data_IF_187959127748
#
_entry.id   IF_187959127748
#
_cell.length_a   1.000
_cell.length_b   1.000
_cell.length_c   1.000
_cell.angle_alpha   90.00
_cell.angle_beta   90.00
_cell.angle_gamma   90.00
#
_symmetry.space_group_name_H-M   'P 1'
#
loop_
_entity.id
_entity.type
_entity.pdbx_description
1 polymer ?
#
# COMPACT_ATOMS: atom_id res chain seq x y z
N UNK A 1 -13.20 22.74 -10.79
CA UNK A 1 -12.05 22.53 -10.31
C UNK A 1 -11.52 22.66 -8.85
N UNK A 2 -10.71 22.17 -8.00
CA UNK A 2 -10.41 22.01 -6.98
C UNK A 2 -8.79 23.05 -7.29
N UNK A 3 -8.75 24.22 -6.95
CA UNK A 3 -7.72 25.09 -6.21
C UNK A 3 -7.11 24.81 -5.03
N UNK A 4 -5.63 24.61 -5.08
CA UNK A 4 -4.78 24.39 -3.87
C UNK A 4 -3.36 25.00 -4.36
N UNK A 5 -2.99 25.24 -3.19
CA UNK A 5 -1.74 25.76 -2.63
C UNK A 5 -0.34 24.74 -3.49
N UNK A 6 0.17 24.99 -4.43
CA UNK A 6 1.29 23.84 -4.55
C UNK A 6 2.56 24.07 -4.31
N UNK A 7 2.84 25.14 -3.95
CA UNK A 7 4.19 25.29 -3.03
C UNK A 7 4.13 25.11 -1.32
N UNK A 8 2.89 24.79 -1.04
CA UNK A 8 2.74 24.36 0.11
C UNK A 8 2.89 22.47 0.19
N UNK A 9 4.12 22.05 1.01
CA UNK A 9 4.16 20.75 1.11
C UNK A 9 3.40 19.75 2.04
N UNK A 10 3.23 18.80 1.62
CA UNK A 10 2.50 18.13 2.56
C UNK A 10 1.40 17.17 2.18
N UNK A 11 0.34 16.19 3.22
CA UNK A 11 -0.87 15.78 2.79
C UNK A 11 -1.91 15.82 1.47
N UNK A 12 -2.10 17.11 1.60
CA UNK A 12 -2.95 17.89 0.20
C UNK A 12 -2.32 17.89 -0.84
N UNK A 13 -0.93 18.32 -0.69
CA UNK A 13 -0.05 18.17 -2.34
C UNK A 13 -0.24 16.80 -2.63
N UNK A 14 0.40 15.36 -1.82
CA UNK A 14 0.47 14.23 -1.78
C UNK A 14 -0.85 13.48 -2.44
N UNK A 15 -1.98 13.33 -1.64
CA UNK A 15 -3.34 13.51 -2.43
C UNK A 15 -3.43 13.81 -3.57
N UNK A 16 -3.44 15.35 -4.10
CA UNK A 16 -3.78 15.66 -5.25
C UNK A 16 -2.68 15.18 -6.58
N UNK A 17 -1.16 15.10 -5.62
CA UNK A 17 0.10 14.19 -6.59
C UNK A 17 -0.70 12.88 -7.34
N UNK A 18 -1.02 12.17 -6.37
CA UNK A 18 -1.12 10.42 -6.12
C UNK A 18 -2.73 10.96 -6.99
N UNK A 19 -3.53 11.26 -6.84
CA UNK A 19 -4.46 11.31 -7.98
C UNK A 19 -4.44 11.21 -9.44
N UNK A 20 -3.55 12.32 -9.90
CA UNK A 20 -3.05 12.99 -11.41
C UNK A 20 -2.40 12.01 -11.60
N UNK A 21 -1.38 11.42 -11.13
CA UNK A 21 -0.28 9.90 -11.28
C UNK A 21 -0.87 9.30 -12.14
N UNK A 22 -2.31 8.90 -11.60
CA UNK A 22 -3.38 7.49 -12.21
C UNK A 22 -3.59 8.10 -14.14
N UNK A 23 -3.24 9.42 -14.24
CA UNK A 23 -3.46 9.40 -16.28
C UNK A 23 -2.31 9.92 -16.52
N UNK A 24 -0.66 9.62 -16.07
CA UNK A 24 0.27 10.30 -16.57
C UNK A 24 1.24 11.61 -16.24
N UNK A 25 0.22 11.95 -14.87
CA UNK A 25 0.45 13.34 -14.72
C UNK A 25 0.03 14.42 -15.64
N UNK A 26 -1.21 14.07 -16.54
CA UNK A 26 -1.43 15.42 -17.61
C UNK A 26 -2.30 16.36 -17.28
N UNK A 27 -2.80 16.63 -15.67
CA UNK A 27 -3.57 17.17 -15.47
C UNK A 27 -5.02 17.07 -15.39
N UNK A 28 -5.46 15.76 -16.03
CA UNK A 28 -6.61 15.49 -16.46
C UNK A 28 -7.20 13.92 -15.90
N UNK A 29 -8.01 13.75 -15.03
CA UNK A 29 -9.03 12.01 -14.61
C UNK A 29 -9.75 12.19 -14.98
N UNK A 30 -10.03 11.17 -15.94
CA UNK A 30 -12.07 11.18 -15.84
C UNK A 30 -12.32 11.00 -14.82
N UNK A 31 -14.11 11.67 -14.29
CA UNK A 31 -14.53 11.29 -13.43
C UNK A 31 -15.23 9.82 -13.17
N UNK A 32 -14.81 9.05 -12.49
CA UNK A 32 -15.53 7.43 -12.75
C UNK A 32 -17.40 7.87 -12.96
N UNK A 33 -17.47 6.77 -13.59
CA UNK A 33 -19.25 7.08 -14.15
C UNK A 33 -19.86 6.86 -13.11
N UNK A 34 -20.04 6.05 -12.12
CA UNK A 34 -20.55 5.88 -10.81
C UNK A 34 -20.89 6.89 -9.97
N UNK A 35 -20.33 8.11 -10.19
CA UNK A 35 -20.51 9.52 -9.26
C UNK A 35 -21.25 10.24 -10.09
N UNK A 36 -21.26 9.66 -11.08
CA UNK A 36 -22.37 10.72 -11.95
C UNK A 36 -23.96 9.59 -12.11
N UNK A 37 -24.22 8.61 -11.44
CA UNK A 37 -25.72 8.30 -11.05
C UNK A 37 -26.67 9.29 -10.36
N UNK A 38 -27.41 9.27 -10.44
CA UNK A 38 -28.47 9.65 -9.66
C UNK A 38 -28.89 9.24 -8.69
N UNK A 39 -28.28 7.64 -7.91
CA UNK A 39 -28.37 6.57 -6.64
C UNK A 39 -27.19 6.96 -6.09
N UNK A 40 -26.28 7.73 -6.19
CA UNK A 40 -24.63 8.09 -5.82
C UNK A 40 -24.86 8.90 -4.56
N UNK A 41 -24.32 9.05 -3.45
CA UNK A 41 -24.84 9.41 -2.55
C UNK A 41 -23.45 9.21 -1.41
N UNK A 42 -22.29 10.22 -1.28
CA UNK A 42 -21.42 10.42 -0.62
C UNK A 42 -21.42 10.04 0.81
N UNK A 43 -22.54 10.52 1.18
CA UNK A 43 -22.81 10.93 2.89
C UNK A 43 -23.49 9.51 3.23
N UNK A 44 -24.24 8.48 2.20
CA UNK A 44 -24.87 7.08 3.04
C UNK A 44 -23.42 6.24 3.35
N UNK A 45 -23.66 5.18 4.43
CA UNK A 45 -23.03 4.27 4.34
C UNK A 45 -22.64 2.83 3.20
N UNK A 46 -23.88 2.81 2.78
CA UNK A 46 -23.36 2.42 1.06
C UNK A 46 -23.71 3.63 -0.15
N UNK A 47 -22.75 3.84 -0.64
CA UNK A 47 -23.20 4.99 -1.51
C UNK A 47 -23.33 5.10 -2.46
N UNK A 48 -23.40 3.84 -3.02
CA UNK A 48 -24.11 3.10 -4.37
C UNK A 48 -24.70 1.74 -4.34
N UNK A 49 -26.23 1.86 -3.66
CA UNK A 49 -26.73 0.38 -3.52
C UNK A 49 -25.98 -0.54 -4.99
N UNK A 50 -26.01 -1.53 -4.73
CA UNK A 50 -25.62 -2.85 -5.35
C UNK A 50 -24.05 -2.67 -6.16
N UNK A 51 -23.17 -1.85 -5.78
CA UNK A 51 -21.99 -1.75 -5.96
C UNK A 51 -21.11 -2.59 -5.69
N UNK A 52 -20.45 -3.38 -6.32
CA UNK A 52 -19.47 -4.14 -5.54
C UNK A 52 -18.07 -3.31 -4.87
N UNK A 53 -18.31 -3.95 -3.40
CA UNK A 53 -17.02 -3.19 -2.29
C UNK A 53 -15.95 -3.87 -3.28
N UNK A 54 -14.90 -3.82 -2.41
CA UNK A 54 -13.87 -4.40 -2.62
C UNK A 54 -13.13 -4.51 -1.12
N UNK A 55 -12.29 -5.53 -0.89
CA UNK A 55 -11.24 -5.90 0.44
C UNK A 55 -10.05 -5.38 0.18
N UNK A 56 -8.87 -4.80 0.75
CA UNK A 56 -8.12 -4.25 0.07
C UNK A 56 -7.56 -5.46 1.15
N UNK A 57 -6.31 -6.23 1.39
CA UNK A 57 -5.70 -6.70 1.83
C UNK A 57 -4.15 -6.72 1.55
N UNK A 58 -3.36 -6.29 2.34
CA UNK A 58 -2.04 -5.61 2.51
C UNK A 58 -1.38 -6.75 3.81
N UNK A 59 -0.42 -7.23 3.17
CA UNK A 59 0.80 -7.52 4.07
C UNK A 59 1.59 -6.78 3.84
N UNK A 60 2.12 -6.25 5.31
CA UNK A 60 3.19 -5.09 5.35
C UNK A 60 4.33 -6.24 5.91
N UNK A 61 5.31 -6.21 4.76
CA UNK A 61 5.91 -7.86 5.22
C UNK A 61 7.49 -7.28 5.73
N UNK A 62 8.43 -6.48 5.12
CA UNK A 62 9.55 -5.18 5.66
C UNK A 62 9.94 -3.93 5.33
N UNK A 63 10.62 -3.08 5.73
CA UNK A 63 11.32 -2.12 5.12
C UNK A 63 12.99 -2.14 4.48
N UNK A 64 12.97 -1.59 3.53
CA UNK A 64 14.63 -1.20 3.30
C UNK A 64 14.86 0.48 3.50
N UNK A 65 15.94 0.65 3.89
CA UNK A 65 16.68 1.53 3.93
C UNK A 65 15.92 2.97 4.64
N UNK A 66 14.86 2.74 5.68
CA UNK A 66 14.51 3.50 6.07
C UNK A 66 15.53 5.22 6.64
N UNK A 67 15.57 6.23 6.31
CA UNK A 67 16.52 7.28 6.14
C UNK A 67 15.81 7.90 7.69
N UNK A 68 16.33 7.91 8.61
CA UNK A 68 16.76 8.89 10.30
C UNK A 68 15.72 10.27 9.91
N UNK A 69 14.29 10.47 10.33
CA UNK A 69 13.99 11.97 10.52
C UNK A 69 15.30 12.88 10.82
N UNK A 70 15.27 14.10 10.18
CA UNK A 70 15.49 15.30 9.91
C UNK A 70 15.44 16.07 11.31
N UNK A 71 14.45 15.79 11.78
CA UNK A 71 13.78 16.50 13.25
C UNK A 71 14.03 15.87 14.60
N UNK A 72 14.81 14.34 14.67
CA UNK A 72 14.72 13.22 15.90
C UNK A 72 15.26 14.22 16.85
N UNK A 73 14.72 13.57 17.69
CA UNK A 73 15.06 14.05 18.93
C UNK A 73 16.14 14.39 19.65
N UNK A 74 17.11 12.89 19.23
CA UNK A 74 18.35 12.66 19.41
C UNK A 74 19.45 13.66 18.23
N UNK A 75 18.77 13.68 17.29
CA UNK A 75 19.24 13.91 15.96
C UNK A 75 20.49 13.45 15.59
N UNK A 76 21.68 13.29 14.85
CA UNK A 76 22.71 12.30 13.83
C UNK A 76 23.21 11.94 15.02
N UNK A 77 23.26 11.55 16.89
CA UNK A 77 23.31 11.27 18.16
C UNK A 77 23.35 9.54 18.25
N UNK A 78 23.48 8.62 17.24
CA UNK A 78 23.69 7.76 17.01
C UNK A 78 22.27 6.30 17.13
N UNK A 79 21.53 7.46 17.55
CA UNK A 79 19.80 6.76 17.24
C UNK A 79 19.27 6.10 16.40
N UNK A 80 19.27 4.88 16.21
CA UNK A 80 18.51 3.61 15.31
C UNK A 80 17.24 4.16 15.47
N UNK A 81 16.62 3.97 14.63
CA UNK A 81 15.14 4.18 14.13
C UNK A 81 14.17 3.34 14.77
N UNK A 82 13.27 3.16 15.74
CA UNK A 82 11.81 2.30 15.80
C UNK A 82 10.87 2.45 14.97
N UNK A 83 11.10 1.69 13.42
CA UNK A 83 9.94 2.34 12.59
C UNK A 83 8.69 1.28 12.27
N UNK A 84 7.54 1.81 12.68
CA UNK A 84 6.01 1.44 11.59
C UNK A 84 5.61 1.69 11.04
N UNK A 85 4.55 0.99 10.02
CA UNK A 85 4.03 1.56 9.05
C UNK A 85 2.69 1.54 9.40
N UNK A 86 1.92 3.05 8.97
CA UNK A 86 0.38 3.34 9.31
C UNK A 86 0.08 3.47 7.92
N UNK A 87 -1.07 2.35 7.91
CA UNK A 87 -1.75 2.90 6.34
C UNK A 87 -2.87 3.22 6.35
N UNK A 88 -3.51 4.21 5.66
CA UNK A 88 -4.53 5.11 5.77
C UNK A 88 -4.99 5.02 4.11
N UNK A 89 -6.67 4.63 4.28
CA UNK A 89 -7.51 4.69 2.84
C UNK A 89 -7.79 6.02 3.42
N UNK A 90 -8.01 6.92 1.85
CA UNK A 90 -8.63 7.99 2.05
C UNK A 90 -9.71 7.99 0.58
N UNK A 91 -10.98 8.26 0.82
CA UNK A 91 -12.26 8.86 0.26
C UNK A 91 -13.22 9.65 0.64
N UNK A 92 -14.11 8.49 0.24
CA UNK A 92 -15.34 8.56 0.71
C UNK A 92 -15.52 8.45 2.86
N UNK A 93 -16.42 9.21 3.80
CA UNK A 93 -15.45 9.02 5.34
C UNK A 93 -16.19 7.53 5.66
N UNK A 94 -17.60 7.06 4.89
CA UNK A 94 -17.69 5.12 4.76
C UNK A 94 -16.12 4.64 4.92
N UNK A 95 -15.22 5.20 3.85
CA UNK A 95 -13.87 4.32 3.58
C UNK A 95 -12.81 4.51 4.12
N UNK A 96 -12.83 6.34 5.01
CA UNK A 96 -11.97 6.88 5.82
C UNK A 96 -11.41 5.36 6.98
N UNK A 97 -10.29 5.01 6.89
CA UNK A 97 -9.44 4.16 7.83
C UNK A 97 -8.32 4.06 7.97
N UNK A 98 -7.54 4.05 9.40
CA UNK A 98 -6.25 3.66 9.46
C UNK A 98 -5.46 2.44 10.54
N UNK A 99 -5.26 1.84 9.74
CA UNK A 99 -3.98 0.38 10.46
C UNK A 99 -2.92 0.62 10.75
N UNK A 100 -1.88 0.33 11.50
CA UNK A 100 -0.43 -0.01 11.70
C UNK A 100 -0.25 -0.89 12.11
N UNK A 101 0.85 -0.75 11.99
CA UNK A 101 1.98 -2.43 12.44
C UNK A 101 2.66 -2.09 13.58
N UNK A 102 3.23 -3.15 14.05
CA UNK A 102 4.00 -2.95 15.32
C UNK A 102 4.86 -2.07 15.16
N UNK A 103 5.64 -1.92 16.19
CA UNK A 103 7.06 -1.09 16.28
C UNK A 103 8.02 -2.54 15.83
N UNK A 104 9.16 -1.95 15.36
CA UNK A 104 10.68 -3.15 15.18
C UNK A 104 11.33 -1.70 15.55
N UNK A 105 12.26 -2.31 16.70
CA UNK A 105 13.06 -1.40 17.62
C UNK A 105 14.63 -2.06 17.21
N UNK A 106 15.16 -0.72 17.19
CA UNK A 106 16.28 -0.33 16.75
C UNK A 106 16.58 -1.20 15.18
N UNK A 107 15.81 -0.49 13.68
CA UNK A 107 16.39 -0.72 12.96
C UNK A 107 15.16 -0.48 11.72
N UNK A 108 16.32 0.87 11.07
CA UNK A 108 15.71 1.39 10.16
C UNK A 108 16.48 1.14 9.37
N UNK A 109 17.26 -0.48 8.57
CA UNK A 109 17.91 -0.99 7.59
C UNK A 109 17.13 -1.69 6.64
N UNK A 110 16.37 -2.67 7.59
CA UNK A 110 15.41 -3.70 7.53
C UNK A 110 14.51 -4.31 7.91
N UNK A 111 13.83 -3.36 8.48
CA UNK A 111 12.96 -4.16 9.73
C UNK A 111 11.80 -5.20 8.91
N UNK A 112 11.37 -6.13 9.99
CA UNK A 112 10.69 -7.31 9.30
C UNK A 112 9.25 -6.64 10.02
N UNK A 113 7.98 -6.52 9.95
CA UNK A 113 6.79 -6.54 10.35
C UNK A 113 6.03 -8.12 10.55
N UNK A 114 6.03 -8.31 9.19
CA UNK A 114 5.59 -9.30 8.55
C UNK A 114 4.02 -9.70 8.76
N UNK A 115 3.12 -8.11 9.22
CA UNK A 115 1.86 -8.17 9.68
C UNK A 115 0.73 -7.77 8.37
N UNK A 116 -0.68 -8.29 8.60
CA UNK A 116 -1.73 -7.76 7.69
C UNK A 116 -2.61 -7.07 8.30
N UNK A 117 -2.30 -5.93 7.20
CA UNK A 117 -3.60 -4.97 7.64
C UNK A 117 -5.07 -5.12 6.63
N UNK A 118 -5.68 -5.04 6.49
CA UNK A 118 -7.44 -5.77 5.94
C UNK A 118 -8.19 -4.24 5.79
N UNK A 119 -8.86 -3.69 5.05
CA UNK A 119 -9.68 -2.47 5.01
C UNK A 119 -10.46 -2.85 4.44
N UNK A 120 -12.03 -2.58 4.64
CA UNK A 120 -12.70 -2.92 2.88
C UNK A 120 -13.31 -1.40 2.77
N UNK A 121 -13.39 -1.68 1.60
CA UNK A 121 -13.56 -0.03 0.70
C UNK A 121 -15.02 -0.38 0.00
N UNK A 122 -16.20 0.74 -0.23
CA UNK A 122 -17.36 0.72 -0.88
C UNK A 122 -16.90 1.43 -2.35
N UNK A 123 -15.91 2.70 -1.98
CA UNK A 123 -16.41 3.49 -3.28
C UNK A 123 -14.34 3.22 -4.03
N UNK A 124 -13.82 1.98 -4.12
CA UNK A 124 -12.68 1.58 -4.95
C UNK A 124 -12.22 2.78 -5.69
N UNK A 125 -12.72 3.44 -6.57
CA UNK A 125 -12.86 4.36 -7.52
C UNK A 125 -12.24 5.75 -7.48
N UNK A 126 -12.62 5.99 -6.45
CA UNK A 126 -12.03 7.35 -5.93
C UNK A 126 -11.17 7.00 -4.51
N UNK A 127 -11.16 5.94 -3.81
CA UNK A 127 -10.38 5.97 -2.76
C UNK A 127 -8.54 6.09 -3.11
N UNK A 128 -7.48 6.86 -2.10
CA UNK A 128 -6.43 6.14 -2.08
C UNK A 128 -5.90 5.72 -0.86
N UNK A 129 -5.01 5.11 -0.80
CA UNK A 129 -3.95 4.38 -0.27
C UNK A 129 -2.71 4.77 0.33
N UNK A 130 -2.65 5.50 1.27
CA UNK A 130 -1.37 6.06 1.92
C UNK A 130 -0.78 5.21 2.83
N UNK A 131 0.76 5.01 2.65
CA UNK A 131 1.86 4.65 3.45
C UNK A 131 2.85 5.22 4.24
N UNK A 132 2.53 5.45 5.41
CA UNK A 132 3.36 6.06 6.55
C UNK A 132 4.07 5.26 6.94
N UNK A 133 5.61 5.74 6.80
CA UNK A 133 6.78 5.08 7.61
C UNK A 133 6.75 5.90 9.00
N UNK A 134 6.81 5.75 10.01
CA UNK A 134 6.74 6.97 11.28
C UNK A 134 8.30 6.02 12.25
N UNK A 135 8.68 6.99 12.94
CA UNK A 135 9.68 6.34 14.20
C UNK A 135 8.82 6.57 15.40
N UNK A 136 8.82 5.57 16.08
CA UNK A 136 8.57 5.44 17.60
C UNK A 136 9.18 6.45 18.84
N UNK A 137 9.28 7.42 18.67
CA UNK A 137 9.98 7.96 20.42
C UNK A 137 9.51 7.76 21.63
N UNK A 138 10.36 7.59 22.94
CA UNK A 138 9.43 7.69 23.97
C UNK A 138 8.35 9.29 24.14
N UNK A 139 9.05 10.21 23.36
CA UNK A 139 7.93 11.26 23.26
C UNK A 139 7.12 11.40 21.57
N UNK A 140 6.34 10.55 20.99
CA UNK A 140 5.58 10.84 20.33
C UNK A 140 5.73 10.04 19.21
N UNK A 141 6.20 10.79 18.11
CA UNK A 141 7.04 10.19 16.92
C UNK A 141 7.23 10.64 16.07
N UNK A 142 8.34 10.43 15.29
CA UNK A 142 8.90 11.45 14.27
C UNK A 142 8.63 10.91 12.71
N UNK A 143 8.03 11.81 11.78
CA UNK A 143 7.44 11.10 10.30
C UNK A 143 8.94 11.05 9.70
N UNK A 144 8.87 10.00 9.11
CA UNK A 144 9.91 9.32 8.18
C UNK A 144 9.89 9.49 6.57
N UNK A 145 8.66 9.17 6.07
CA UNK A 145 8.49 9.59 4.51
C UNK A 145 7.02 8.45 4.23
N UNK A 146 6.26 8.41 2.80
CA UNK A 146 5.18 8.63 2.77
C UNK A 146 5.35 8.00 1.47
N UNK A 147 4.34 7.32 0.98
CA UNK A 147 3.81 7.07 -0.57
C UNK A 147 2.27 6.89 -0.15
N UNK A 148 1.43 7.79 -1.36
CA UNK A 148 0.34 8.01 -1.66
C UNK A 148 -0.49 7.41 -3.27
N UNK A 149 -0.85 6.33 -3.17
CA UNK A 149 -1.36 5.24 -4.39
C UNK A 149 -2.87 5.72 -4.63
N UNK A 150 -3.48 5.39 -5.94
CA UNK A 150 -4.63 5.64 -6.03
C UNK A 150 -5.13 4.09 -5.96
N UNK A 151 -6.35 3.82 -5.39
CA UNK A 151 -6.60 2.28 -4.98
C UNK A 151 -6.42 1.75 -6.88
N UNK A 152 -6.91 2.38 -7.75
CA UNK A 152 -7.07 1.31 -8.89
C UNK A 152 -5.89 1.64 -9.67
N UNK A 153 -4.64 2.26 -9.24
CA UNK A 153 -3.46 2.21 -10.00
C UNK A 153 -2.57 1.16 -8.83
N UNK A 154 -3.05 0.45 -8.05
CA UNK A 154 -2.28 -0.50 -7.15
C UNK A 154 -1.98 -1.93 -7.95
N UNK A 155 -0.80 -2.58 -7.68
CA UNK A 155 -1.19 -4.08 -8.64
C UNK A 155 -1.17 -4.82 -7.56
N UNK A 156 -1.87 -5.93 -8.15
CA UNK A 156 -1.86 -7.30 -6.79
C UNK A 156 -0.55 -8.33 -7.11
N UNK A 157 0.15 -8.78 -5.79
CA UNK A 157 1.05 -9.50 -5.42
C UNK A 157 2.13 -8.63 -4.93
N UNK A 158 3.56 -9.50 -4.55
CA UNK A 158 4.86 -8.72 -3.92
C UNK A 158 4.91 -7.42 -4.95
N UNK A 159 5.09 -6.40 -4.12
CA UNK A 159 5.25 -4.86 -5.19
C UNK A 159 6.59 -4.43 -3.84
N UNK A 160 7.37 -3.69 -4.33
CA UNK A 160 7.71 -2.26 -2.70
C UNK A 160 7.05 -1.37 -3.39
N UNK A 161 6.75 -0.42 -2.27
CA UNK A 161 6.42 0.91 -2.27
C UNK A 161 7.04 1.91 -1.77
N UNK A 162 7.99 2.68 -3.07
CA UNK A 162 8.80 3.60 -2.64
C UNK A 162 8.55 4.88 -2.21
N UNK A 163 9.21 5.46 -1.31
CA UNK A 163 9.15 6.05 -0.35
C UNK A 163 9.47 7.56 -1.51
N UNK A 164 8.54 8.53 -1.19
CA UNK A 164 8.39 10.00 -2.12
C UNK A 164 9.86 10.67 -1.33
N UNK A 165 10.29 11.18 -2.43
CA UNK A 165 11.25 11.70 -2.24
C UNK A 165 12.66 11.16 -1.72
N UNK A 166 12.69 10.34 -1.32
CA UNK A 166 13.64 8.62 -1.14
C UNK A 166 14.13 7.97 -1.69
N UNK A 167 15.70 8.40 -2.43
CA UNK A 167 15.76 7.01 -3.05
C UNK A 167 16.45 5.96 -2.45
N UNK A 168 15.96 4.50 -2.81
CA UNK A 168 16.39 3.41 -2.18
C UNK A 168 15.09 3.01 -1.02
N UNK A 169 14.45 4.28 -0.92
CA UNK A 169 13.81 3.76 0.86
C UNK A 169 12.40 3.16 0.05
N UNK A 170 11.72 2.13 0.60
CA UNK A 170 10.99 1.39 0.56
C UNK A 170 10.24 0.56 1.18
N UNK A 171 9.08 0.44 1.19
CA UNK A 171 8.09 -0.91 1.86
C UNK A 171 7.96 -2.01 1.25
N UNK A 172 8.23 -3.36 1.61
CA UNK A 172 8.18 -4.42 0.79
C UNK A 172 6.66 -4.98 1.23
N UNK A 173 5.85 -4.96 0.19
CA UNK A 173 4.44 -5.78 0.29
C UNK A 173 3.97 -6.63 -0.21
N UNK A 174 3.05 -7.52 -0.05
CA UNK A 174 2.02 -8.59 -0.76
C UNK A 174 0.54 -7.86 -0.93
N UNK A 175 0.11 -7.51 -1.67
CA UNK A 175 -1.16 -6.62 -1.97
C UNK A 175 -2.30 -7.97 -2.43
N UNK A 176 -3.49 -7.58 -1.87
CA UNK A 176 -4.53 -8.06 -2.44
C UNK A 176 -5.88 -7.89 -2.35
N UNK A 177 -7.08 -7.98 -3.64
CA UNK A 177 -7.69 -7.18 -3.80
C UNK A 177 -8.84 -8.17 -4.06
N UNK A 178 -10.00 -8.29 -3.17
CA UNK A 178 -10.45 -9.38 -3.24
C UNK A 178 -11.99 -8.48 -3.29
N UNK A 179 -13.07 -8.88 -4.36
CA UNK A 179 -14.58 -8.58 -4.48
C UNK A 179 -15.55 -9.17 -3.49
N UNK A 180 -15.94 -7.97 -2.70
CA UNK A 180 -16.99 -8.51 -1.89
C UNK A 180 -18.22 -8.45 -2.34
N UNK A 181 -19.05 -9.41 -2.25
CA UNK A 181 -20.43 -9.52 -2.39
C UNK A 181 -21.08 -9.55 -1.02
N UNK A 182 -21.67 -8.28 -0.41
CA UNK A 182 -22.40 -8.10 1.20
C UNK A 182 -21.75 -8.14 2.17
N UNK A 183 -22.00 -7.88 3.31
CA UNK A 183 -21.15 -7.62 4.77
C UNK A 183 -20.29 -8.74 5.20
N UNK A 184 -19.17 -8.86 5.14
CA UNK A 184 -18.57 -9.59 5.83
C UNK A 184 -17.49 -8.80 6.81
N UNK A 185 -17.83 -9.69 7.93
CA UNK A 185 -17.04 -8.93 9.26
C UNK A 185 -15.47 -9.20 8.84
N UNK A 186 -14.31 -8.28 9.33
CA UNK A 186 -13.11 -7.97 9.71
C UNK A 186 -12.43 -9.26 9.87
N UNK A 187 -12.84 -9.86 11.30
CA UNK A 187 -12.28 -11.34 11.52
C UNK A 187 -11.79 -12.47 10.17
N UNK A 188 -13.28 -12.70 9.36
CA UNK A 188 -13.15 -13.61 8.67
C UNK A 188 -12.17 -13.27 7.32
N UNK A 189 -12.54 -11.63 6.83
CA UNK A 189 -11.26 -11.49 6.03
C UNK A 189 -10.01 -11.62 6.38
N UNK A 190 -9.57 -11.37 7.15
CA UNK A 190 -8.14 -11.61 7.91
C UNK A 190 -8.01 -13.31 8.10
N UNK A 191 -8.86 -14.05 8.16
CA UNK A 191 -8.20 -15.35 8.07
C UNK A 191 -8.31 -16.11 6.24
N UNK A 192 -9.27 -15.75 5.48
CA UNK A 192 -9.49 -15.88 4.43
C UNK A 192 -7.93 -15.08 3.49
N UNK A 193 -7.64 -13.97 3.88
CA UNK A 193 -6.23 -13.17 3.42
C UNK A 193 -5.08 -13.86 3.49
N UNK A 194 -5.14 -14.43 5.07
CA UNK A 194 -3.72 -15.36 5.37
C UNK A 194 -3.63 -16.63 4.84
N UNK A 195 -4.98 -17.69 4.55
CA UNK A 195 -4.76 -18.47 3.47
C UNK A 195 -4.43 -18.45 1.89
N UNK A 196 -5.03 -16.84 1.76
CA UNK A 196 -4.19 -16.32 0.24
C UNK A 196 -2.90 -16.41 0.19
N UNK A 197 -2.61 -15.67 1.09
CA UNK A 197 -1.08 -15.37 1.46
C UNK A 197 -0.02 -16.67 1.07
N UNK A 198 -0.56 -17.53 2.09
CA UNK A 198 0.13 -19.04 2.12
C UNK A 198 -0.10 -19.49 0.85
N UNK A 199 -1.24 -19.78 0.25
CA UNK A 199 -1.13 -19.91 -1.24
C UNK A 199 -0.19 -19.40 -2.29
N UNK A 200 -0.21 -18.26 -2.13
CA UNK A 200 0.57 -17.67 -2.79
C UNK A 200 2.14 -17.47 -2.65
N UNK A 201 2.60 -17.90 -1.38
CA UNK A 201 3.56 -18.17 -1.33
C UNK A 201 4.35 -19.50 -1.58
N UNK A 202 3.52 -20.35 -1.32
CA UNK A 202 3.88 -21.66 -2.03
C UNK A 202 4.04 -21.75 -3.40
N UNK A 203 3.23 -21.30 -3.96
CA UNK A 203 3.17 -20.93 -5.53
C UNK A 203 4.53 -20.22 -5.92
N UNK A 204 4.92 -19.44 -5.24
CA UNK A 204 6.32 -18.60 -5.73
C UNK A 204 7.21 -19.54 -5.29
N UNK A 205 7.08 -20.64 -4.36
CA UNK A 205 8.15 -21.39 -3.63
C UNK A 205 8.17 -23.07 -4.89
N UNK A 206 7.19 -23.12 -5.56
CA UNK A 206 6.84 -23.89 -6.38
C UNK A 206 7.43 -23.64 -7.60
N UNK A 207 7.89 -22.62 -8.06
CA UNK A 207 8.79 -22.20 -9.39
C UNK A 207 9.14 -23.61 -10.18
N UNK A 208 8.42 -23.43 -11.79
CA UNK A 208 8.76 -24.34 -12.66
C UNK A 208 10.25 -25.24 -12.59
N UNK A 209 10.21 -26.53 -12.18
CA UNK A 209 11.51 -27.27 -12.31
C UNK A 209 11.80 -27.39 -14.13
N UNK A 210 12.96 -26.38 -13.94
CA UNK A 210 13.76 -26.49 -15.10
C UNK A 210 14.42 -27.70 -14.79
N UNK A 211 13.73 -28.92 -16.40
CA UNK A 211 14.12 -29.78 -16.68
C UNK A 211 15.57 -29.75 -17.10
N UNK A 212 16.64 -30.13 -17.15
CA UNK A 212 17.92 -29.87 -17.54
C UNK A 212 17.68 -30.66 -19.00
N UNK A 213 17.67 -29.71 -20.32
CA UNK A 213 17.60 -30.38 -21.10
C UNK A 213 19.30 -31.03 -21.43
N UNK A 214 19.66 -32.37 -21.43
CA UNK A 214 20.26 -33.08 -21.74
C UNK A 214 20.56 -32.88 -23.25
N UNK A 215 21.35 -32.17 -23.94
CA UNK A 215 21.85 -32.08 -25.18
C UNK A 215 23.53 -32.68 -25.32
N UNK A 216 22.91 -34.04 -25.27
CA UNK A 216 24.43 -34.90 -25.62
C UNK A 216 24.31 -35.40 -27.27
N UNK A 217 25.38 -34.76 -27.96
CA UNK A 217 25.63 -34.76 -28.81
C UNK A 217 26.86 -34.24 -30.05
N UNK A 218 28.02 -34.26 -29.36
CA UNK A 218 29.74 -33.66 -30.12
C UNK A 218 29.51 -35.23 -31.07
N UNK A 219 29.01 -35.30 -32.10
CA UNK A 219 29.74 -36.12 -33.10
C UNK A 219 30.84 -35.63 -33.92
N UNK A 220 31.82 -36.12 -33.87
CA UNK A 220 33.57 -36.15 -34.55
C UNK A 220 32.91 -36.70 -35.85
N UNK A 221 33.19 -35.72 -36.94
CA UNK A 221 33.86 -36.71 -38.28
C UNK A 221 35.07 -35.12 -38.96
N UNK A 222 35.95 -35.84 -39.04
CA UNK A 222 36.96 -35.57 -40.26
C UNK A 222 36.85 -34.32 -40.46
#
# INVERSE_FOLDING_TARGET
MVAMNYQTEGRMLEMNQAKFSSNGNCGYILRPKCISKASFNPMLEDPLPGQRKTQLVLKIISGQQLPKPKDSMFGDRGEIIDPFVEVEIIGLNVDCSKQQTRVVDDNGFNPMWEETLVFNIQMPQIALVRFQVWDHDPIGRDFIGQRTVAFRSMMPGYRHVYLDGKAESSIFVHVAMNDITGKMKPTNAVHAARKHFQKAAQKHMKGPQRHPSLDFSVQSSE
#
